data_IF_352027306774
#
_entry.id   IF_352027306774
#
_cell.length_a   1.000
_cell.length_b   1.000
_cell.length_c   1.000
_cell.angle_alpha   90.00
_cell.angle_beta   90.00
_cell.angle_gamma   90.00
#
_symmetry.space_group_name_H-M   'P 1'
#
loop_
_entity.id
_entity.type
_entity.pdbx_description
1 polymer ?
#
# COMPACT_ATOMS: atom_id res chain seq x y z
N UNK A 1 7.87 -5.58 1.81
CA UNK A 1 8.61 -6.50 2.32
C UNK A 1 9.85 -5.77 2.61
N UNK A 2 10.96 -5.20 1.83
CA UNK A 2 12.15 -4.80 2.28
C UNK A 2 12.18 -4.56 3.99
N UNK A 3 11.29 -3.29 4.13
CA UNK A 3 10.91 -2.56 5.82
C UNK A 3 10.99 -3.30 6.55
N UNK A 4 9.84 -4.50 6.21
CA UNK A 4 9.21 -5.57 7.39
C UNK A 4 10.48 -6.42 7.57
N UNK A 5 11.46 -7.12 6.57
CA UNK A 5 12.66 -7.99 6.97
C UNK A 5 13.73 -7.00 7.73
N UNK A 6 13.88 -5.83 7.61
CA UNK A 6 14.68 -4.93 8.30
C UNK A 6 13.93 -4.89 9.74
N UNK A 7 13.31 -5.07 10.21
CA UNK A 7 12.25 -5.15 11.47
C UNK A 7 11.61 -3.60 11.37
N UNK A 8 11.47 -3.17 10.83
CA UNK A 8 10.52 -2.18 10.40
C UNK A 8 8.93 -1.92 10.54
N UNK A 9 8.25 -1.54 11.27
CA UNK A 9 7.27 -1.43 11.39
C UNK A 9 6.56 0.00 10.45
N UNK A 10 6.00 -0.94 9.82
CA UNK A 10 5.42 -0.14 8.40
C UNK A 10 3.97 0.03 9.01
N UNK A 11 3.46 1.48 9.07
CA UNK A 11 2.53 2.12 9.34
C UNK A 11 1.18 1.78 8.67
N UNK A 12 1.21 2.86 7.19
CA UNK A 12 0.96 3.15 6.35
C UNK A 12 1.39 2.98 4.99
N UNK A 13 0.71 3.06 3.70
CA UNK A 13 1.07 3.02 2.31
C UNK A 13 0.48 4.07 1.71
N UNK A 14 0.83 5.51 1.43
CA UNK A 14 0.53 6.49 0.53
C UNK A 14 0.74 7.08 -0.64
N UNK A 15 -0.09 7.20 -1.45
CA UNK A 15 0.25 7.11 -2.95
C UNK A 15 -0.91 8.63 -2.81
N UNK A 16 -0.15 9.32 -4.44
CA UNK A 16 -0.87 10.36 -5.23
C UNK A 16 -2.30 9.60 -5.96
N UNK A 17 -2.04 8.61 -6.86
CA UNK A 17 -3.03 7.89 -7.43
C UNK A 17 -2.88 6.45 -7.14
N UNK A 18 -3.86 6.03 -7.38
CA UNK A 18 -4.24 4.41 -7.71
C UNK A 18 -5.01 4.41 -8.98
N UNK A 19 -4.32 3.22 -9.56
CA UNK A 19 -4.89 2.09 -10.43
C UNK A 19 -5.78 1.04 -9.61
N UNK A 20 -6.78 0.84 -9.56
CA UNK A 20 -7.09 0.05 -8.74
C UNK A 20 -7.28 -1.40 -9.72
N UNK A 21 -7.36 -0.98 -11.30
CA UNK A 21 -7.27 -2.40 -12.07
C UNK A 21 -6.25 -2.93 -12.34
N UNK A 22 -4.89 -2.31 -11.95
CA UNK A 22 -3.72 -2.66 -11.92
C UNK A 22 -3.55 -3.47 -10.29
N UNK A 23 -4.25 -3.26 -9.69
CA UNK A 23 -3.98 -4.54 -8.18
C UNK A 23 -2.97 -4.34 -7.66
N UNK A 24 -2.60 -3.84 -7.73
CA UNK A 24 -1.02 -2.94 -6.61
C UNK A 24 -1.95 -2.17 -4.96
N UNK A 25 -2.95 -1.26 -4.84
CA UNK A 25 -3.26 -0.97 -3.43
C UNK A 25 -3.75 -2.74 -2.62
N UNK A 26 -4.45 -3.39 -3.69
CA UNK A 26 -5.11 -4.35 -2.78
C UNK A 26 -4.36 -5.37 -2.52
N UNK A 27 -3.57 -5.71 -3.34
CA UNK A 27 -1.68 -6.69 -2.45
C UNK A 27 -1.12 -5.40 -1.56
N UNK A 28 -1.54 -4.42 -1.66
CA UNK A 28 -0.67 -3.91 -0.72
C UNK A 28 -1.87 -4.02 1.45
N UNK A 29 -3.11 -3.73 0.61
CA UNK A 29 -4.40 -4.01 1.71
C UNK A 29 -4.11 -5.85 2.06
N UNK A 30 -4.15 -6.51 1.52
CA UNK A 30 -3.81 -8.32 1.44
C UNK A 30 -2.62 -8.56 2.24
N UNK A 31 -1.43 -7.67 2.19
CA UNK A 31 -0.54 -7.58 3.35
C UNK A 31 -1.17 -7.13 4.51
N UNK A 32 -1.99 -6.47 5.30
CA UNK A 32 -2.65 -6.02 6.17
C UNK A 32 -2.08 -4.07 6.32
N UNK A 33 -1.56 -4.18 5.31
CA UNK A 33 -1.02 -2.37 5.26
C UNK A 33 -2.23 -1.83 5.21
N UNK A 34 -2.60 -0.63 5.80
CA UNK A 34 -3.64 0.44 5.08
C UNK A 34 -2.67 1.24 3.90
N UNK A 35 -4.10 1.40 3.54
CA UNK A 35 -3.63 2.35 1.95
C UNK A 35 -4.62 3.37 2.20
N UNK A 36 -3.85 4.72 1.97
CA UNK A 36 -4.44 5.85 1.47
C UNK A 36 -4.03 6.50 0.06
N UNK A 37 -5.09 6.67 -0.43
CA UNK A 37 -4.58 7.37 -2.02
C UNK A 37 -5.56 9.24 -1.86
N UNK A 38 -4.72 10.10 -2.65
CA UNK A 38 -4.99 11.20 -2.76
C UNK A 38 -6.69 11.28 -3.99
N UNK A 39 -6.52 10.18 -4.81
CA UNK A 39 -7.10 9.87 -6.06
C UNK A 39 -7.05 8.51 -6.28
N UNK A 40 -8.46 8.38 -7.55
CA UNK A 40 -8.40 7.18 -7.85
C UNK A 40 -9.29 7.14 -9.10
N UNK A 41 -8.74 6.42 -10.15
CA UNK A 41 -9.60 6.44 -11.81
C UNK A 41 -9.63 4.94 -12.24
#
# INVERSE_FOLDING_TARGET
RLLQRLGANVVEAVAIVDLPELGGSKALEEEGLNVFTVCQF
#
